data_IF_478770248115
#
_entry.id   IF_478770248115
#
_cell.length_a   1.000
_cell.length_b   1.000
_cell.length_c   1.000
_cell.angle_alpha   90.00
_cell.angle_beta   90.00
_cell.angle_gamma   90.00
#
_symmetry.space_group_name_H-M   'P 1'
#
loop_
_entity.id
_entity.type
_entity.pdbx_description
1 polymer ?
#
# COMPACT_ATOMS: atom_id res chain seq x y z
N UNK A 1 24.91 -4.36 6.00
CA UNK A 1 24.15 -3.79 4.97
C UNK A 1 23.11 -2.94 5.67
N UNK A 2 22.41 -2.26 6.25
CA UNK A 2 21.54 -2.26 7.12
C UNK A 2 20.33 -1.72 5.77
N UNK A 3 19.48 -2.47 5.73
CA UNK A 3 18.25 -2.73 5.13
C UNK A 3 17.40 -1.81 5.77
N UNK A 4 17.91 -0.72 5.43
CA UNK A 4 16.53 0.34 5.84
C UNK A 4 14.88 -0.12 5.75
N UNK A 5 14.62 -0.80 6.38
CA UNK A 5 13.59 -1.28 6.65
C UNK A 5 12.49 -0.68 5.74
N UNK A 6 12.65 -1.67 4.58
CA UNK A 6 11.34 -1.32 3.35
C UNK A 6 10.36 0.21 4.14
N UNK A 7 9.78 -0.89 5.01
CA UNK A 7 8.58 -0.48 5.63
C UNK A 7 8.48 1.19 6.36
N UNK A 8 9.55 1.33 7.12
CA UNK A 8 10.44 2.75 7.60
C UNK A 8 10.46 3.38 5.96
N UNK A 9 10.92 3.16 5.06
CA UNK A 9 11.05 4.17 3.58
C UNK A 9 9.55 4.32 3.24
N UNK A 10 8.64 3.60 3.37
CA UNK A 10 7.00 3.30 3.03
C UNK A 10 6.34 4.82 3.61
N UNK A 11 6.88 4.52 5.27
CA UNK A 11 6.04 5.18 6.18
C UNK A 11 6.66 6.87 6.04
N UNK A 12 8.02 7.33 5.53
CA UNK A 12 8.78 8.31 5.15
C UNK A 12 7.85 8.89 4.10
N UNK A 13 7.49 8.27 2.87
CA UNK A 13 7.57 8.52 1.47
C UNK A 13 6.25 8.82 1.35
N UNK A 14 5.42 7.94 1.85
CA UNK A 14 4.03 8.16 1.67
C UNK A 14 2.87 7.77 2.29
N UNK A 15 3.18 8.13 3.89
CA UNK A 15 2.83 8.58 5.34
C UNK A 15 1.52 7.34 5.35
N UNK A 16 1.40 6.59 5.32
CA UNK A 16 0.68 5.34 6.01
C UNK A 16 0.06 5.42 7.42
N UNK A 17 -0.92 6.65 7.54
CA UNK A 17 -1.28 6.60 9.29
C UNK A 17 -2.38 5.40 9.42
N UNK A 18 -3.13 4.99 8.84
CA UNK A 18 -3.99 3.91 8.49
C UNK A 18 -4.14 2.79 7.89
N UNK A 19 -5.14 1.73 8.11
CA UNK A 19 -5.20 0.66 7.42
C UNK A 19 -5.73 1.19 6.16
N UNK A 20 -6.89 2.08 6.39
CA UNK A 20 -7.47 2.30 5.54
C UNK A 20 -6.68 2.77 4.32
N UNK A 21 -5.81 3.95 4.94
CA UNK A 21 -5.06 4.61 3.43
C UNK A 21 -3.66 3.72 2.84
N UNK A 22 -3.85 2.26 3.84
CA UNK A 22 -3.05 1.37 2.96
C UNK A 22 -3.96 0.59 1.71
N UNK A 23 -5.21 0.07 1.92
CA UNK A 23 -6.35 -0.08 1.32
C UNK A 23 -6.54 0.51 -0.37
N UNK A 24 -6.53 1.80 0.33
CA UNK A 24 -6.67 2.93 -0.32
C UNK A 24 -5.83 2.90 -1.32
N UNK A 25 -4.86 3.30 -0.95
CA UNK A 25 -2.97 2.86 -2.00
C UNK A 25 -3.13 1.75 -2.51
N UNK A 26 -3.25 0.83 -1.89
CA UNK A 26 -3.14 -0.97 -2.64
C UNK A 26 -4.10 -1.11 -3.64
N UNK A 27 -5.71 -0.36 -3.57
CA UNK A 27 -6.04 -0.41 -4.98
C UNK A 27 -6.07 0.52 -5.68
N UNK A 28 -5.56 1.69 -5.32
CA UNK A 28 -5.40 2.76 -6.50
C UNK A 28 -3.92 1.94 -7.34
N UNK A 29 -2.62 1.51 -6.81
CA UNK A 29 -2.03 0.80 -7.56
C UNK A 29 -2.29 -0.46 -8.45
N UNK A 30 -3.25 -1.41 -7.99
CA UNK A 30 -3.57 -2.22 -8.62
C UNK A 30 -4.69 -2.22 -9.53
N UNK A 31 -5.57 -1.42 -9.36
CA UNK A 31 -6.53 -0.91 -10.20
C UNK A 31 -6.30 -0.14 -10.92
N UNK A 32 -5.33 0.58 -11.29
CA UNK A 32 -4.34 1.91 -12.12
C UNK A 32 -5.42 2.99 -11.77
N UNK A 33 -6.20 3.30 -10.71
CA UNK A 33 -7.31 4.22 -10.40
C UNK A 33 -6.93 5.38 -9.74
N UNK A 34 -6.58 6.54 -10.44
CA UNK A 34 -6.84 7.69 -9.85
C UNK A 34 -7.97 8.32 -9.39
N UNK A 35 -9.05 7.63 -9.33
CA UNK A 35 -10.31 8.31 -8.15
C UNK A 35 -10.18 8.15 -6.85
N UNK A 36 -8.74 7.79 -6.31
CA UNK A 36 -8.65 7.91 -4.66
C UNK A 36 -7.94 9.27 -4.46
N UNK A 37 -8.56 10.29 -4.39
CA UNK A 37 -8.55 11.45 -3.84
C UNK A 37 -7.07 11.65 -2.93
N UNK A 38 -6.35 10.85 -2.42
CA UNK A 38 -5.64 10.93 -1.51
C UNK A 38 -4.01 10.57 -1.93
N UNK A 39 -4.52 9.73 -2.88
CA UNK A 39 -3.24 9.79 -4.12
C UNK A 39 -3.15 9.81 -5.52
N UNK A 40 -2.43 10.11 -6.11
CA UNK A 40 -2.28 9.99 -7.58
C UNK A 40 -0.84 8.88 -7.75
N UNK A 41 -1.75 7.96 -8.95
CA UNK A 41 -0.85 6.98 -9.50
C UNK A 41 -0.31 7.44 -10.55
N UNK A 42 0.92 7.61 -11.40
CA UNK A 42 1.31 7.53 -12.65
C UNK A 42 2.05 6.26 -13.25
N UNK A 43 2.13 5.57 -14.70
CA UNK A 43 2.51 4.53 -14.26
C UNK A 43 3.09 4.98 -16.20
N UNK A 44 4.36 4.49 -15.93
CA UNK A 44 5.11 4.31 -17.31
C UNK A 44 5.70 2.75 -17.17
N UNK A 45 6.28 2.01 -18.88
CA UNK A 45 6.55 0.72 -18.97
C UNK A 45 7.47 0.65 -18.08
N UNK A 46 8.16 1.39 -17.70
CA UNK A 46 9.69 0.60 -16.18
C UNK A 46 9.09 1.56 -15.24
N UNK A 47 7.78 1.94 -14.74
CA UNK A 47 8.26 2.86 -13.63
C UNK A 47 6.63 3.07 -12.87
N UNK A 48 6.49 2.57 -11.61
CA UNK A 48 5.23 3.25 -10.86
C UNK A 48 5.46 4.58 -10.02
N UNK A 49 5.20 5.59 -10.48
CA UNK A 49 4.86 6.79 -9.31
C UNK A 49 3.57 6.60 -8.50
N UNK A 50 4.44 7.28 -7.37
CA UNK A 50 2.89 7.64 -6.25
C UNK A 50 3.17 8.84 -5.55
N UNK A 51 2.32 9.38 -5.67
CA UNK A 51 2.71 10.63 -4.83
C UNK A 51 1.60 10.91 -4.02
N UNK A 52 1.65 11.00 -2.74
CA UNK A 52 0.67 11.22 -1.80
C UNK A 52 0.23 12.81 -1.57
N UNK A 53 -1.15 13.48 -1.46
CA UNK A 53 -1.46 14.43 -1.04
C UNK A 53 -0.68 15.19 0.16
N UNK A 54 -0.26 14.43 1.05
CA UNK A 54 0.18 15.03 2.20
C UNK A 54 1.41 14.97 2.21
N UNK A 55 2.34 14.49 1.30
CA UNK A 55 3.58 14.50 1.32
C UNK A 55 4.28 15.60 -0.17
N UNK A 56 5.13 15.99 0.13
CA UNK A 56 6.33 16.97 -1.43
C UNK A 56 6.52 15.51 -1.81
N UNK A 57 6.63 14.47 -1.41
CA UNK A 57 7.75 13.40 -2.17
C UNK A 57 6.75 12.35 -3.03
N UNK A 58 7.86 12.49 -4.37
CA UNK A 58 7.04 11.33 -4.97
C UNK A 58 7.72 9.76 -4.77
N UNK A 59 7.34 9.02 -4.62
CA UNK A 59 7.97 7.45 -4.57
C UNK A 59 7.75 6.85 -6.06
N UNK A 60 9.05 6.96 -6.43
CA UNK A 60 9.64 5.95 -7.88
C UNK A 60 9.94 4.82 -7.56
N UNK A 61 9.59 4.09 -8.52
CA UNK A 61 9.47 2.76 -8.14
C UNK A 61 9.60 1.88 -9.82
N UNK A 62 11.43 1.85 -9.75
CA UNK A 62 11.76 1.65 -11.02
C UNK A 62 11.70 0.76 -11.80
N UNK A 63 11.53 -0.81 -11.08
CA UNK A 63 11.64 -2.14 -11.86
C UNK A 63 10.66 -2.86 -11.47
N UNK A 64 9.99 -3.76 -12.42
CA UNK A 64 8.62 -4.69 -12.30
C UNK A 64 9.02 -5.79 -10.83
N UNK A 65 10.28 -5.94 -10.53
CA UNK A 65 10.43 -6.61 -9.33
C UNK A 65 9.97 -5.62 -7.85
N UNK A 66 10.63 -4.49 -7.79
CA UNK A 66 9.94 -3.71 -6.85
C UNK A 66 8.75 -3.40 -6.62
N UNK A 67 8.17 -3.58 -8.04
CA UNK A 67 6.64 -3.11 -8.25
C UNK A 67 5.87 -4.18 -7.49
N UNK A 68 6.40 -5.27 -7.83
CA UNK A 68 5.60 -6.39 -7.13
C UNK A 68 5.90 -7.08 -5.54
N UNK A 69 7.25 -6.36 -5.20
CA UNK A 69 7.79 -6.31 -3.68
C UNK A 69 6.79 -5.38 -3.03
N UNK A 70 6.34 -4.78 -3.64
CA UNK A 70 5.51 -3.27 -3.54
C UNK A 70 4.07 -3.35 -3.04
N UNK A 71 3.68 -4.03 -4.30
CA UNK A 71 2.56 -4.72 -4.35
C UNK A 71 2.10 -5.74 -2.84
N UNK A 72 3.15 -6.77 -2.95
CA UNK A 72 3.20 -7.40 -1.60
C UNK A 72 2.88 -7.16 -0.40
N UNK A 73 3.56 -6.23 -0.13
CA UNK A 73 3.77 -5.56 1.15
C UNK A 73 2.83 -4.38 0.90
N UNK A 74 1.87 -4.05 0.55
CA UNK A 74 0.45 -3.60 0.66
C UNK A 74 -0.15 -4.61 1.04
N UNK A 75 -0.64 -5.53 0.33
CA UNK A 75 -1.26 -7.07 0.58
C UNK A 75 -1.33 -7.69 2.17
N UNK A 76 -0.21 -7.43 2.20
CA UNK A 76 -0.08 -8.32 3.74
C UNK A 76 -0.64 -7.97 4.81
N UNK A 77 -0.68 -6.59 5.00
CA UNK A 77 -1.69 -5.81 6.21
C UNK A 77 -3.13 -6.31 5.61
N UNK A 78 -3.32 -6.25 4.32
CA UNK A 78 -4.64 -6.73 4.04
C UNK A 78 -5.61 -7.92 4.18
N UNK A 79 -4.48 -9.31 4.28
CA UNK A 79 -4.50 -10.60 4.03
C UNK A 79 -5.16 -10.63 5.72
N UNK A 80 -3.88 -10.07 6.34
CA UNK A 80 -3.93 -10.27 7.87
C UNK A 80 -4.84 -9.93 8.79
N UNK A 81 -5.76 -8.32 8.47
CA UNK A 81 -6.62 -7.48 8.45
C UNK A 81 -8.14 -8.60 7.98
N UNK A 82 -8.23 -9.14 7.19
CA UNK A 82 -8.96 -9.65 6.63
C UNK A 82 -9.14 -11.15 7.21
N UNK A 83 -8.56 -11.43 7.69
CA UNK A 83 -8.21 -13.30 8.75
C UNK A 83 -8.49 -12.70 9.84
N UNK A 84 -8.01 -11.51 10.64
CA UNK A 84 -8.91 -11.16 12.01
C UNK A 84 -10.21 -10.92 12.02
N UNK A 85 -10.60 -10.33 10.97
CA UNK A 85 -12.19 -9.74 10.53
C UNK A 85 -13.09 -10.81 10.50
N UNK A 86 -12.72 -11.94 10.05
CA UNK A 86 -13.26 -13.29 9.58
C UNK A 86 -13.01 -14.01 10.89
N UNK A 87 -12.01 -14.16 12.14
CA UNK A 87 -12.22 -14.67 13.26
C UNK A 87 -13.09 -14.13 14.27
N UNK A 88 -13.14 -12.85 14.06
CA UNK A 88 -13.94 -11.90 15.08
C UNK A 88 -15.56 -12.58 15.01
N UNK A 89 -15.87 -12.49 13.05
CA UNK A 89 -17.26 -13.07 13.33
C UNK A 89 -17.58 -14.22 13.47
N UNK A 90 -16.38 -14.97 13.18
CA UNK A 90 -16.43 -16.84 13.62
C UNK A 90 -16.91 -16.66 15.28
N UNK A 91 -16.19 -15.80 15.77
CA UNK A 91 -16.02 -15.90 17.70
C UNK A 91 -17.36 -15.17 17.82
N UNK A 92 -17.72 -14.41 16.70
CA UNK A 92 -19.25 -13.79 17.49
C UNK A 92 -20.63 -14.82 17.39
N UNK A 93 -20.26 -15.92 16.30
CA UNK A 93 -21.09 -16.53 16.07
C UNK A 93 -21.70 -18.30 16.76
N UNK A 94 -20.13 -18.32 17.36
CA UNK A 94 -19.78 -19.24 18.83
C UNK A 94 -20.46 -18.49 20.16
N UNK A 95 -20.66 -17.21 20.13
CA UNK A 95 -21.05 -16.50 21.92
C UNK A 95 -22.33 -16.51 21.75
#
# INVERSE_FOLDING_TARGET
METTDFNVWLNQNVKLSNINQVWTLYHAVRTESNEFYSFSIMRDEERLLVKCSKSQNTLIIENDELKHRFLHTLEYPFLYQGGIDTAKELSRDLA
#
